data_IF_625043947167
#
_entry.id   IF_625043947167
#
_cell.length_a   1.000
_cell.length_b   1.000
_cell.length_c   1.000
_cell.angle_alpha   90.00
_cell.angle_beta   90.00
_cell.angle_gamma   90.00
#
_symmetry.space_group_name_H-M   'P 1'
#
loop_
_entity.id
_entity.type
_entity.pdbx_description
1 polymer ?
#
# COMPACT_ATOMS: atom_id res chain seq x y z
N UNK A 1 -24.81 19.96 43.75
CA UNK A 1 -24.96 18.39 42.31
C UNK A 1 -24.78 16.73 42.52
N UNK A 2 -25.81 16.16 41.99
CA UNK A 2 -25.67 14.82 42.35
C UNK A 2 -24.67 14.18 41.41
N UNK A 3 -23.80 13.50 42.14
CA UNK A 3 -22.54 12.39 41.68
C UNK A 3 -23.15 11.25 41.76
N UNK A 4 -22.76 10.60 40.61
CA UNK A 4 -22.38 8.69 40.89
C UNK A 4 -21.63 8.91 41.13
N UNK A 5 -21.39 7.33 42.02
CA UNK A 5 -19.70 6.86 42.37
C UNK A 5 -19.90 5.35 41.98
N UNK A 6 -19.05 5.08 40.91
CA UNK A 6 -19.17 3.83 41.17
C UNK A 6 -17.68 3.28 40.42
N UNK A 7 -17.34 2.23 40.88
CA UNK A 7 -15.97 1.40 40.11
C UNK A 7 -16.18 0.42 38.95
N UNK A 8 -17.86 0.38 39.34
CA UNK A 8 -18.45 -0.81 38.05
C UNK A 8 -19.90 -0.52 37.92
N UNK A 9 -20.13 -1.11 36.51
CA UNK A 9 -21.51 -0.92 36.28
C UNK A 9 -21.72 -2.65 35.51
N UNK A 10 -22.27 -2.95 36.50
CA UNK A 10 -23.88 -3.95 36.11
C UNK A 10 -25.05 -4.27 35.35
N UNK A 11 -25.42 -4.72 34.72
CA UNK A 11 -26.67 -4.95 33.98
C UNK A 11 -27.42 -5.98 34.88
N UNK A 12 -28.75 -5.44 35.57
CA UNK A 12 -29.24 -6.11 36.47
C UNK A 12 -30.05 -7.79 35.86
N UNK A 13 -29.96 -8.07 35.12
CA UNK A 13 -30.22 -9.25 34.21
C UNK A 13 -29.16 -10.51 35.37
N UNK A 14 -29.84 -11.36 35.89
CA UNK A 14 -28.85 -12.24 36.47
C UNK A 14 -27.73 -12.90 35.59
N UNK A 15 -26.38 -13.09 35.83
CA UNK A 15 -25.17 -13.68 35.53
C UNK A 15 -24.73 -12.38 34.40
N UNK A 16 -25.01 -11.23 34.26
CA UNK A 16 -24.55 -10.02 33.10
C UNK A 16 -23.18 -9.81 33.44
N UNK A 17 -22.38 -9.74 32.63
CA UNK A 17 -21.12 -9.17 32.62
C UNK A 17 -20.94 -7.77 33.70
N UNK A 18 -19.95 -7.76 34.51
CA UNK A 18 -19.78 -6.56 35.11
C UNK A 18 -18.47 -5.59 34.53
N UNK A 19 -18.81 -4.85 34.21
CA UNK A 19 -17.78 -3.71 33.57
C UNK A 19 -17.01 -2.67 34.46
N UNK A 20 -15.43 -3.23 34.72
CA UNK A 20 -14.81 -2.11 35.29
C UNK A 20 -14.31 -0.93 34.76
N UNK A 21 -14.96 0.38 35.82
CA UNK A 21 -14.25 1.55 35.23
C UNK A 21 -13.32 1.70 35.09
N UNK A 22 -12.33 2.62 34.39
CA UNK A 22 -11.09 2.97 34.17
C UNK A 22 -11.12 4.07 35.97
N UNK A 23 -9.67 3.93 36.63
CA UNK A 23 -9.42 4.25 37.62
C UNK A 23 -9.06 6.24 37.46
N UNK A 24 -8.77 6.61 36.38
CA UNK A 24 -8.21 7.53 36.10
C UNK A 24 -9.39 8.09 34.97
N UNK A 25 -9.40 9.74 34.42
CA UNK A 25 -9.80 9.98 33.39
C UNK A 25 -8.91 9.97 32.42
N UNK A 26 -9.47 10.05 30.87
CA UNK A 26 -8.76 9.40 29.83
C UNK A 26 -8.18 10.97 29.00
N UNK A 27 -7.70 11.08 28.27
CA UNK A 27 -6.88 12.34 27.60
C UNK A 27 -8.29 12.87 26.77
N UNK A 28 -8.05 13.78 26.24
CA UNK A 28 -8.96 14.61 24.56
C UNK A 28 -8.93 13.59 23.30
N UNK A 29 -9.93 13.18 23.01
CA UNK A 29 -10.12 12.23 21.42
C UNK A 29 -10.20 10.78 22.11
N UNK A 30 -10.39 10.64 23.34
CA UNK A 30 -10.19 9.10 23.57
C UNK A 30 -11.78 8.49 23.92
N UNK A 31 -12.12 7.22 23.71
CA UNK A 31 -13.27 6.82 24.02
C UNK A 31 -12.92 5.89 24.84
N UNK A 32 -14.32 5.25 25.67
CA UNK A 32 -14.24 4.05 26.73
C UNK A 32 -14.69 2.63 25.77
N UNK A 33 -13.42 2.10 25.94
CA UNK A 33 -13.61 0.82 24.99
C UNK A 33 -13.57 0.01 25.84
N UNK A 34 -14.06 -1.41 25.52
CA UNK A 34 -14.29 -2.49 26.47
C UNK A 34 -13.47 -3.40 25.67
N UNK A 35 -12.20 -4.47 26.67
CA UNK A 35 -11.13 -5.35 26.18
C UNK A 35 -12.19 -7.04 25.87
N UNK A 36 -13.52 -6.63 26.19
CA UNK A 36 -13.84 -7.90 25.82
C UNK A 36 -14.31 -9.21 26.87
N UNK A 37 -13.47 -8.62 27.82
CA UNK A 37 -13.26 -9.43 29.16
C UNK A 37 -13.99 -8.65 30.48
N UNK A 38 -14.85 -8.06 30.46
CA UNK A 38 -15.24 -6.63 31.63
C UNK A 38 -14.50 -5.34 32.22
N UNK A 39 -13.35 -4.97 31.24
CA UNK A 39 -12.66 -4.35 31.71
C UNK A 39 -12.94 -3.06 30.60
N UNK A 40 -13.25 -2.23 31.57
CA UNK A 40 -13.41 -0.58 30.11
C UNK A 40 -11.98 0.27 30.64
N UNK A 41 -11.16 1.09 29.46
CA UNK A 41 -10.68 1.10 29.46
C UNK A 41 -10.59 2.68 28.11
N UNK A 42 -9.63 3.67 28.74
CA UNK A 42 -9.52 4.80 27.28
C UNK A 42 -8.57 4.63 26.80
N UNK A 43 -9.12 4.84 25.20
CA UNK A 43 -8.30 4.60 24.13
C UNK A 43 -8.33 5.44 23.31
N UNK A 44 -7.63 5.78 22.33
CA UNK A 44 -7.54 7.23 21.34
C UNK A 44 -7.96 5.83 20.06
N UNK A 45 -9.23 6.88 19.56
CA UNK A 45 -9.50 6.49 18.42
C UNK A 45 -8.34 6.17 17.40
N UNK A 46 -7.80 5.45 16.56
CA UNK A 46 -6.98 5.02 15.36
C UNK A 46 -7.81 5.83 14.67
N UNK A 47 -7.08 6.95 13.84
CA UNK A 47 -7.52 7.61 12.45
C UNK A 47 -7.61 6.62 11.91
N UNK A 48 -8.69 6.80 10.62
CA UNK A 48 -8.73 5.57 9.48
C UNK A 48 -7.50 5.13 9.02
N UNK A 49 -7.03 6.02 8.11
CA UNK A 49 -5.44 5.80 7.29
C UNK A 49 -4.51 5.86 8.33
N UNK A 50 -3.31 4.81 8.38
CA UNK A 50 -2.71 4.61 9.35
C UNK A 50 -1.45 4.70 8.73
N UNK A 51 -1.19 4.15 7.24
CA UNK A 51 0.02 3.44 6.23
C UNK A 51 -0.15 4.36 4.46
N UNK A 52 0.33 5.43 4.32
CA UNK A 52 0.50 6.19 2.94
C UNK A 52 2.06 6.11 2.68
N UNK A 53 2.31 5.31 1.96
CA UNK A 53 4.06 6.01 1.21
C UNK A 53 3.59 5.47 -0.53
N UNK A 54 4.74 6.81 -1.10
CA UNK A 54 5.07 7.27 -2.22
C UNK A 54 6.30 6.81 -2.66
N UNK A 55 6.69 6.24 -3.36
CA UNK A 55 7.99 5.86 -4.57
C UNK A 55 7.26 5.71 -6.08
N UNK A 56 8.92 6.31 -6.32
CA UNK A 56 8.86 6.62 -7.74
C UNK A 56 9.94 5.92 -8.86
N UNK A 57 9.74 5.57 -9.64
CA UNK A 57 11.04 5.03 -10.45
C UNK A 57 12.16 5.79 -11.38
N UNK A 58 13.13 5.84 -10.80
CA UNK A 58 14.18 6.51 -10.72
C UNK A 58 14.61 6.65 -12.05
N UNK A 59 14.60 5.88 -12.91
CA UNK A 59 14.98 5.73 -14.09
C UNK A 59 14.18 4.48 -15.10
N UNK A 60 14.06 5.20 -16.80
CA UNK A 60 13.83 4.39 -18.03
C UNK A 60 13.84 2.95 -17.82
N UNK A 61 13.38 1.69 -17.85
CA UNK A 61 13.16 0.65 -18.37
C UNK A 61 12.96 0.57 -20.05
N UNK A 62 14.33 0.36 -20.25
CA UNK A 62 14.50 0.44 -21.84
C UNK A 62 14.53 -0.58 -22.54
N UNK A 63 15.00 -1.50 -22.13
CA UNK A 63 14.83 -3.05 -22.55
C UNK A 63 14.62 -4.24 -21.33
N UNK A 64 13.39 -4.75 -21.70
CA UNK A 64 13.30 -5.96 -20.21
C UNK A 64 12.87 -7.32 -21.21
N UNK A 65 13.44 -8.12 -20.80
CA UNK A 65 12.90 -9.66 -21.55
C UNK A 65 11.30 -9.80 -20.46
N UNK A 66 10.91 -10.65 -20.66
CA UNK A 66 9.43 -11.26 -20.06
C UNK A 66 9.87 -11.16 -18.53
N UNK A 67 8.76 -10.69 -17.66
CA UNK A 67 8.61 -10.79 -16.46
C UNK A 67 10.11 -10.53 -15.82
N UNK A 68 10.51 -9.48 -16.08
CA UNK A 68 11.79 -8.48 -15.55
C UNK A 68 11.29 -7.74 -14.37
N UNK A 69 11.84 -7.64 -12.94
CA UNK A 69 11.65 -7.20 -12.34
C UNK A 69 11.65 -5.83 -11.81
N UNK A 70 11.03 -4.93 -11.80
CA UNK A 70 11.33 -3.71 -11.73
C UNK A 70 11.94 -3.21 -10.52
N UNK A 71 13.35 -2.96 -10.56
CA UNK A 71 14.19 -2.36 -9.52
C UNK A 71 14.47 -0.72 -10.04
N UNK A 72 14.67 -0.23 -8.88
CA UNK A 72 15.06 1.24 -8.91
C UNK A 72 14.76 2.15 -8.55
N UNK A 73 13.20 1.57 -7.39
CA UNK A 73 12.20 2.28 -6.80
C UNK A 73 13.04 3.14 -5.74
N UNK A 74 12.49 4.49 -5.79
CA UNK A 74 13.09 5.32 -4.45
C UNK A 74 11.61 6.33 -3.88
N UNK A 75 11.80 6.43 -2.77
CA UNK A 75 10.35 6.91 -1.97
C UNK A 75 10.64 8.49 -1.53
N UNK A 76 9.71 8.96 -2.47
CA UNK A 76 9.92 10.67 -1.75
C UNK A 76 10.13 11.11 -1.15
N UNK A 77 11.68 11.74 -0.61
CA UNK A 77 11.79 12.71 0.64
C UNK A 77 11.80 13.99 0.60
N UNK A 78 11.07 14.89 -0.28
CA UNK A 78 11.30 16.08 -0.25
C UNK A 78 9.59 16.59 -0.77
N UNK A 79 9.35 17.71 -0.39
CA UNK A 79 8.25 18.64 -1.18
C UNK A 79 6.72 18.37 -0.32
N UNK A 80 5.68 18.44 -1.07
CA UNK A 80 4.28 17.82 -0.07
C UNK A 80 3.98 16.75 -0.51
N UNK A 81 4.71 15.90 -1.02
CA UNK A 81 4.73 14.44 -1.10
C UNK A 81 5.03 13.46 -0.29
N UNK A 82 6.59 14.57 0.60
CA UNK A 82 7.59 13.39 1.31
C UNK A 82 6.99 12.74 2.60
N UNK A 83 8.14 11.47 2.63
CA UNK A 83 8.56 10.84 3.74
C UNK A 83 6.61 9.77 3.46
N UNK A 84 6.40 8.96 4.07
CA UNK A 84 5.47 7.99 4.54
C UNK A 84 4.96 8.46 5.94
N UNK A 85 3.51 8.26 5.21
CA UNK A 85 2.50 8.24 6.74
C UNK A 85 2.40 7.30 7.58
N UNK A 86 2.84 6.94 8.49
CA UNK A 86 3.47 5.86 9.29
C UNK A 86 4.24 5.56 9.43
N UNK A 87 4.54 4.17 9.34
CA UNK A 87 6.28 3.13 8.99
C UNK A 87 6.39 3.50 7.52
N UNK A 88 5.85 3.41 6.39
CA UNK A 88 5.95 3.04 5.55
C UNK A 88 6.46 1.68 4.86
N UNK A 89 6.67 1.23 3.65
CA UNK A 89 7.50 0.33 2.75
C UNK A 89 8.66 0.20 3.08
N UNK A 90 9.24 -0.84 3.35
CA UNK A 90 10.39 -1.76 2.81
C UNK A 90 10.47 -1.83 1.38
N UNK A 91 11.77 -1.92 0.49
CA UNK A 91 11.87 -2.16 -0.89
C UNK A 91 13.16 -2.88 -0.55
N UNK A 92 13.27 -4.02 -1.03
CA UNK A 92 15.01 -4.24 -1.89
C UNK A 92 14.48 -5.24 -3.22
N UNK A 93 15.22 -4.93 -4.03
CA UNK A 93 15.75 -5.48 -5.17
C UNK A 93 14.39 -5.53 -6.13
N UNK A 94 13.55 -4.80 -6.14
CA UNK A 94 12.16 -4.65 -6.55
C UNK A 94 11.13 -5.28 -5.82
N UNK A 95 11.51 -5.20 -4.91
CA UNK A 95 10.43 -5.98 -3.67
C UNK A 95 10.17 -5.33 -2.58
N UNK A 96 8.78 -4.78 -2.19
CA UNK A 96 8.08 -4.48 -1.39
C UNK A 96 7.62 -5.26 -0.70
N UNK A 97 7.74 -4.95 1.04
CA UNK A 97 7.37 -5.62 1.90
C UNK A 97 6.49 -4.77 2.94
N UNK A 98 5.61 -5.00 3.47
CA UNK A 98 4.62 -4.04 3.91
C UNK A 98 5.07 -4.02 5.61
N UNK A 99 5.06 -2.87 6.21
CA UNK A 99 5.52 -2.49 7.64
C UNK A 99 4.73 -3.24 8.23
N UNK A 100 3.16 -3.22 8.07
CA UNK A 100 2.23 -4.09 9.31
C UNK A 100 1.30 -5.04 8.77
N UNK A 101 0.32 -5.69 8.73
CA UNK A 101 -0.97 -6.52 8.60
C UNK A 101 -1.87 -5.28 8.58
N UNK A 102 -2.79 -6.02 7.50
CA UNK A 102 -3.99 -5.34 7.39
C UNK A 102 -4.39 -4.95 5.91
N UNK A 103 -5.44 -4.84 5.24
CA UNK A 103 -5.99 -4.49 4.05
C UNK A 103 -5.40 -3.28 3.27
N UNK A 104 -4.49 -3.80 2.26
CA UNK A 104 -3.57 -2.75 1.20
C UNK A 104 -4.68 -2.54 0.14
N UNK A 105 -4.78 -1.09 -0.38
CA UNK A 105 -4.62 -0.46 -1.76
C UNK A 105 -3.27 0.01 -2.20
N UNK A 106 -2.84 -0.78 -3.58
CA UNK A 106 -1.38 -0.64 -4.14
C UNK A 106 -2.55 0.16 -5.65
N UNK A 107 -1.43 1.38 -6.13
CA UNK A 107 -1.95 2.22 -7.14
C UNK A 107 -0.57 2.33 -7.66
N UNK A 108 -0.01 1.61 -8.85
CA UNK A 108 0.42 2.24 -9.84
C UNK A 108 0.05 3.11 -10.92
N UNK A 109 0.80 4.42 -11.25
CA UNK A 109 0.55 4.66 -12.64
C UNK A 109 1.78 4.66 -13.56
N UNK A 110 1.84 3.93 -14.38
CA UNK A 110 3.06 3.81 -15.69
C UNK A 110 2.82 4.30 -16.53
N UNK A 111 3.71 5.52 -16.80
CA UNK A 111 4.12 5.78 -18.16
C UNK A 111 4.64 5.29 -18.81
N UNK A 112 4.37 5.59 -20.58
CA UNK A 112 5.00 4.24 -22.00
C UNK A 112 5.08 5.14 -22.45
N UNK A 113 6.61 4.59 -22.95
CA UNK A 113 6.50 5.09 -24.34
C UNK A 113 6.65 4.21 -25.33
N UNK A 114 5.85 3.76 -26.24
CA UNK A 114 5.68 2.68 -27.37
C UNK A 114 6.66 3.02 -28.45
N UNK A 115 7.65 1.90 -28.47
CA UNK A 115 7.93 1.84 -30.30
C UNK A 115 6.81 1.53 -31.21
N UNK A 116 6.87 1.79 -32.43
CA UNK A 116 5.93 1.05 -33.57
C UNK A 116 5.84 -0.45 -33.24
N UNK A 117 4.47 -0.48 -33.14
CA UNK A 117 4.20 -2.37 -33.12
C UNK A 117 4.79 -3.10 -31.74
N UNK A 118 4.63 -1.93 -30.94
CA UNK A 118 5.19 -2.57 -29.44
C UNK A 118 4.09 -3.07 -28.54
N UNK A 119 4.12 -3.24 -27.39
CA UNK A 119 3.18 -3.72 -26.30
C UNK A 119 3.57 -3.14 -24.79
N UNK A 120 3.69 -2.35 -24.02
CA UNK A 120 4.04 -2.51 -22.83
C UNK A 120 3.13 -2.86 -21.93
N UNK A 121 3.96 -3.83 -20.75
CA UNK A 121 2.80 -4.05 -19.75
C UNK A 121 3.68 -3.64 -18.52
N UNK A 122 3.49 -3.20 -17.21
CA UNK A 122 3.51 -3.41 -16.27
C UNK A 122 2.91 -4.27 -15.57
N UNK A 123 3.24 -5.41 -14.90
CA UNK A 123 2.31 -6.20 -13.52
C UNK A 123 2.52 -6.31 -12.27
N UNK A 124 1.69 -6.20 -11.64
CA UNK A 124 1.23 -6.61 -9.58
C UNK A 124 1.52 -8.20 -9.68
N UNK A 125 2.62 -8.06 -9.07
CA UNK A 125 3.06 -9.50 -9.32
C UNK A 125 3.29 -9.91 -7.28
N UNK A 126 1.78 -10.35 -6.78
CA UNK A 126 1.54 -10.46 -5.47
C UNK A 126 1.96 -12.29 -4.98
N UNK A 127 2.55 -12.11 -3.69
CA UNK A 127 2.99 -13.60 -3.16
C UNK A 127 2.35 -14.00 -1.51
N UNK A 128 1.92 -14.80 -1.23
CA UNK A 128 1.33 -15.39 0.44
C UNK A 128 2.72 -16.29 1.01
N UNK A 129 3.62 -16.37 0.15
CA UNK A 129 4.30 -17.33 0.50
C UNK A 129 5.89 -16.82 0.18
N UNK A 130 6.33 -15.78 0.20
CA UNK A 130 7.28 -14.60 0.14
C UNK A 130 8.39 -15.53 -1.34
N UNK A 131 7.17 -15.10 -2.49
CA UNK A 131 7.18 -15.39 -3.79
C UNK A 131 8.01 -16.56 -4.37
N UNK A 132 7.71 -17.99 -2.88
CA UNK A 132 7.90 -19.18 -3.53
C UNK A 132 7.11 -19.71 -4.75
N UNK A 133 5.83 -18.81 -4.65
CA UNK A 133 4.81 -18.62 -5.74
C UNK A 133 3.82 -17.31 -5.78
N UNK A 134 3.55 -16.95 -7.06
CA UNK A 134 2.87 -15.09 -7.35
C UNK A 134 2.12 -15.69 -8.39
N UNK A 135 1.31 -14.65 -8.15
CA UNK A 135 0.13 -14.31 -8.92
C UNK A 135 -0.15 -12.83 -9.84
N UNK A 136 -0.49 -12.69 -10.94
CA UNK A 136 -0.67 -10.92 -12.06
C UNK A 136 -1.83 -10.88 -11.01
N UNK A 137 -2.07 -9.82 -10.04
CA UNK A 137 -3.32 -9.36 -9.44
C UNK A 137 -3.50 -8.32 -10.16
N UNK A 138 -2.77 -7.61 -10.75
CA UNK A 138 -3.53 -6.29 -11.69
C UNK A 138 -2.47 -6.49 -12.98
N UNK A 139 -2.69 -5.49 -13.81
CA UNK A 139 -1.69 -4.83 -14.58
C UNK A 139 -2.07 -3.44 -15.40
N UNK A 140 -0.95 -2.68 -16.06
CA UNK A 140 -1.27 -1.57 -16.66
C UNK A 140 -0.52 -1.75 -18.02
N UNK A 141 -1.12 -1.76 -19.04
CA UNK A 141 -0.48 -1.56 -20.30
C UNK A 141 -0.86 0.01 -21.43
N UNK A 142 0.18 -0.40 -22.45
CA UNK A 142 -0.20 0.63 -23.59
C UNK A 142 0.67 -0.04 -24.79
N UNK A 143 -0.08 0.10 -25.72
CA UNK A 143 0.52 -0.14 -27.45
C UNK A 143 0.45 0.66 -27.92
N UNK A 144 1.36 0.61 -29.35
CA UNK A 144 0.70 1.15 -30.55
C UNK A 144 0.83 -0.06 -31.72
N UNK A 145 0.34 -0.10 -32.41
CA UNK A 145 -0.01 -0.74 -33.88
C UNK A 145 -0.16 0.36 -34.79
N UNK A 146 1.03 -0.26 -35.39
CA UNK A 146 1.27 0.80 -36.96
C UNK A 146 1.64 2.31 -36.84
N UNK A 147 1.82 3.25 -37.85
CA UNK A 147 2.30 4.73 -37.41
C UNK A 147 3.84 4.72 -37.70
N UNK A 148 4.52 6.02 -37.09
CA UNK A 148 5.93 6.26 -37.15
C UNK A 148 6.24 6.71 -36.28
N UNK A 149 7.55 6.88 -35.28
CA UNK A 149 8.01 7.22 -33.82
C UNK A 149 7.43 6.56 -33.18
N UNK A 150 8.03 7.06 -32.13
CA UNK A 150 7.61 6.67 -30.17
C UNK A 150 6.31 7.54 -29.75
N UNK A 151 5.33 6.51 -29.45
CA UNK A 151 4.17 7.07 -28.67
C UNK A 151 4.08 7.20 -27.09
N UNK A 152 3.89 8.50 -27.01
CA UNK A 152 3.65 8.31 -25.20
C UNK A 152 2.32 8.05 -24.65
N UNK A 153 2.05 7.26 -23.67
CA UNK A 153 1.01 6.77 -22.77
C UNK A 153 1.07 6.56 -21.58
N UNK A 154 -0.04 6.40 -20.83
CA UNK A 154 0.42 6.38 -19.86
C UNK A 154 -1.11 4.94 -19.39
N UNK A 155 -0.83 4.34 -18.21
CA UNK A 155 -2.04 3.23 -17.66
C UNK A 155 -1.79 3.46 -16.14
N UNK A 156 -3.12 3.15 -15.37
CA UNK A 156 -2.99 3.37 -13.82
C UNK A 156 -3.66 1.77 -13.57
N UNK A 157 -3.17 1.15 -12.68
CA UNK A 157 -3.62 0.10 -12.31
C UNK A 157 -3.79 -0.01 -10.69
N UNK A 158 -4.39 -1.35 -10.35
CA UNK A 158 -4.94 -1.24 -9.01
C UNK A 158 -5.01 -3.01 -8.30
N UNK A 159 -4.76 -2.95 -6.99
CA UNK A 159 -4.45 -4.47 -6.32
C UNK A 159 -5.18 -3.66 -5.41
N UNK A 160 -5.68 -5.13 -4.44
CA UNK A 160 -6.31 -4.91 -3.16
C UNK A 160 -5.73 -6.33 -2.63
N UNK A 161 -4.73 -5.85 -1.45
CA UNK A 161 -3.61 -7.45 -0.82
C UNK A 161 -4.70 -7.25 0.56
N UNK A 162 -4.81 -8.34 0.92
CA UNK A 162 -5.03 -8.83 2.32
C UNK A 162 -3.90 -9.35 3.10
N UNK A 163 -3.00 -8.31 3.83
CA UNK A 163 -1.71 -8.87 3.82
C UNK A 163 -1.84 -9.71 6.06
N UNK A 164 -1.91 -10.65 5.42
CA UNK A 164 -2.23 -11.35 6.66
C UNK A 164 -0.76 -11.77 8.18
N UNK A 165 0.46 -11.38 7.08
CA UNK A 165 1.52 -12.08 7.35
C UNK A 165 2.87 -11.34 6.49
N UNK A 166 3.60 -10.38 6.97
CA UNK A 166 4.22 -9.52 6.42
C UNK A 166 5.96 -10.19 6.07
N UNK A 167 5.88 -11.10 6.46
CA UNK A 167 7.00 -11.82 5.94
C UNK A 167 6.80 -12.48 4.74
N UNK A 168 5.73 -12.94 4.29
CA UNK A 168 5.09 -13.90 3.31
C UNK A 168 4.49 -13.15 2.65
N UNK A 169 3.58 -12.30 2.92
CA UNK A 169 3.02 -11.60 2.03
C UNK A 169 3.67 -9.98 1.21
N UNK A 170 3.77 -9.77 -0.22
CA UNK A 170 4.94 -9.22 -0.78
C UNK A 170 4.05 -9.04 -2.28
N UNK A 171 4.68 -7.97 -2.41
CA UNK A 171 4.68 -7.61 -4.04
C UNK A 171 5.92 -6.88 -4.65
N UNK A 172 5.51 -7.11 -5.86
CA UNK A 172 6.79 -6.75 -6.77
C UNK A 172 5.98 -6.01 -7.99
N UNK A 173 6.62 -5.32 -9.52
CA UNK A 173 6.38 -5.22 -10.53
C UNK A 173 7.47 -5.24 -11.52
N UNK A 174 6.49 -6.30 -12.51
CA UNK A 174 7.33 -6.75 -13.47
C UNK A 174 7.10 -6.22 -14.84
N UNK A 175 8.16 -5.38 -15.66
CA UNK A 175 7.98 -5.44 -17.04
C UNK A 175 7.62 -6.59 -17.74
N UNK A 176 6.74 -6.34 -18.79
CA UNK A 176 6.61 -7.55 -19.82
C UNK A 176 6.79 -7.04 -21.09
N UNK A 177 7.57 -7.30 -21.97
CA UNK A 177 7.59 -6.94 -23.47
C UNK A 177 8.35 -5.69 -23.71
N UNK A 178 9.11 -5.36 -23.19
CA UNK A 178 9.61 -3.95 -23.01
C UNK A 178 11.04 -4.09 -24.40
N UNK A 179 10.41 -3.80 -25.84
CA UNK A 179 10.94 -3.56 -26.72
C UNK A 179 12.29 -2.69 -27.04
N UNK A 180 12.98 -2.81 -27.96
CA UNK A 180 14.37 -1.89 -28.04
C UNK A 180 13.94 -0.48 -28.22
N UNK A 181 12.90 -0.19 -28.98
CA UNK A 181 12.54 1.14 -29.12
C UNK A 181 11.35 1.80 -27.98
N UNK A 182 11.47 1.00 -27.40
CA UNK A 182 9.76 1.12 -26.09
C UNK A 182 10.43 1.26 -24.53
N UNK A 183 10.02 2.01 -23.81
CA UNK A 183 10.65 2.02 -22.54
C UNK A 183 9.25 2.03 -21.47
N UNK A 184 9.52 2.21 -20.36
CA UNK A 184 8.59 2.66 -19.12
C UNK A 184 9.44 3.89 -18.47
N UNK A 185 8.81 5.10 -18.82
CA UNK A 185 9.62 6.10 -18.34
C UNK A 185 9.77 6.46 -16.41
N UNK A 186 10.86 6.23 -16.47
CA UNK A 186 11.28 6.66 -14.89
C UNK A 186 11.38 8.23 -15.02
N UNK A 187 11.89 9.02 -13.70
CA UNK A 187 12.09 10.23 -13.51
C UNK A 187 12.80 10.42 -12.31
N UNK A 188 12.83 11.73 -11.68
CA UNK A 188 13.01 11.79 -9.77
C UNK A 188 12.00 12.51 -9.37
N UNK A 189 12.36 12.72 -8.12
CA UNK A 189 11.26 13.25 -7.27
C UNK A 189 10.61 14.28 -7.74
N UNK A 190 11.07 15.23 -8.19
CA UNK A 190 10.42 16.52 -9.02
C UNK A 190 9.26 16.31 -9.76
N UNK A 191 10.19 15.71 -10.88
CA UNK A 191 9.46 15.10 -12.21
C UNK A 191 9.45 12.89 -12.56
N UNK A 192 8.12 12.82 -11.66
CA UNK A 192 8.14 11.48 -11.55
C UNK A 192 7.12 11.43 -11.82
N UNK A 193 7.49 10.20 -13.01
CA UNK A 193 5.83 9.77 -14.44
C UNK A 193 5.44 8.50 -13.93
N UNK A 194 6.53 7.58 -13.81
CA UNK A 194 5.93 5.64 -12.92
C UNK A 194 6.22 6.02 -11.55
N UNK A 195 5.18 5.97 -10.41
CA UNK A 195 5.07 5.80 -9.53
C UNK A 195 4.09 4.76 -9.13
N UNK A 196 4.31 4.55 -7.96
CA UNK A 196 3.27 3.67 -6.68
C UNK A 196 3.05 4.48 -5.12
N UNK A 197 2.05 4.18 -5.34
CA UNK A 197 1.12 4.55 -3.76
C UNK A 197 0.17 3.35 -3.21
N UNK A 198 0.83 3.03 -1.65
CA UNK A 198 0.68 1.78 -0.95
C UNK A 198 -0.60 2.80 0.22
N UNK A 199 -1.79 2.26 0.31
CA UNK A 199 -2.35 2.45 1.40
C UNK A 199 -2.89 1.69 2.28
N UNK A 200 -2.93 1.72 3.63
CA UNK A 200 -3.84 0.85 4.29
C UNK A 200 -4.60 1.46 4.52
N UNK A 201 -6.09 0.26 4.39
CA UNK A 201 -7.33 1.21 4.49
C UNK A 201 -8.47 0.35 5.58
N UNK A 202 -7.45 -0.52 6.11
CA UNK A 202 -8.55 -1.60 7.23
C UNK A 202 -7.22 -2.23 7.77
N UNK A 203 -7.63 -3.03 9.20
CA UNK A 203 -7.54 -4.43 9.60
C UNK A 203 -7.66 -5.36 8.52
N UNK A 204 -6.94 -6.38 9.43
CA UNK A 204 -7.30 -7.87 8.03
C UNK A 204 -8.54 -8.58 9.43
#
# INVERSE_FOLDING_TARGET
MSKIQANQIQHTANGAAVFTLPTADGSADEVLKTNGSGTLAFTAISAGITEVDHWYLTSNITSSGNDATITGWSRKTSGPQANPHGTGMSESSGVFTFPSTGKYLVMLNAKFACGVDDNLQVQHRATSDNFSTYSIVSASTDGQNGGSGIRAGSGTSFSFLDVTNTSNVKIKFQADSVGSNSHINGGNEYSSVTTVLFIRIADT
#
